data_IF_243584514099
#
_entry.id   IF_243584514099
#
_cell.length_a   1.000
_cell.length_b   1.000
_cell.length_c   1.000
_cell.angle_alpha   90.00
_cell.angle_beta   90.00
_cell.angle_gamma   90.00
#
_symmetry.space_group_name_H-M   'P 1'
#
loop_
_entity.id
_entity.type
_entity.pdbx_description
1 polymer ?
#
# COMPACT_ATOMS: atom_id res chain seq x y z
N UNK A 1 2.66 21.83 -10.11
CA UNK A 1 2.69 20.58 -11.20
C UNK A 1 3.37 19.60 -10.47
N UNK A 2 2.61 18.53 -10.79
CA UNK A 2 2.93 16.99 -10.14
C UNK A 2 4.08 16.96 -10.38
N UNK A 3 5.51 16.35 -9.61
CA UNK A 3 6.53 15.79 -10.41
C UNK A 3 6.42 15.10 -11.52
N UNK A 4 6.88 15.48 -12.75
CA UNK A 4 6.38 14.42 -13.81
C UNK A 4 6.95 12.79 -13.80
N UNK A 5 7.26 12.65 -12.42
CA UNK A 5 7.74 10.98 -12.59
C UNK A 5 6.80 9.89 -11.68
N UNK A 6 5.46 10.65 -10.99
CA UNK A 6 4.63 9.73 -10.50
C UNK A 6 3.26 9.78 -11.24
N UNK A 7 3.26 9.60 -12.31
CA UNK A 7 1.95 9.59 -13.10
C UNK A 7 2.82 9.17 -14.38
N UNK A 8 2.59 7.92 -15.00
CA UNK A 8 1.43 7.70 -15.29
C UNK A 8 0.98 5.44 -14.66
N UNK A 9 1.55 5.38 -13.52
CA UNK A 9 1.52 4.13 -13.47
C UNK A 9 -0.54 3.97 -12.52
N UNK A 10 -1.06 3.20 -12.76
CA UNK A 10 -2.07 2.93 -11.92
C UNK A 10 -1.69 2.46 -10.70
N UNK A 11 -2.56 2.29 -9.85
CA UNK A 11 -2.04 2.21 -8.37
C UNK A 11 -3.55 1.38 -7.80
N UNK A 12 -3.38 0.18 -7.31
CA UNK A 12 -4.69 -0.49 -6.54
C UNK A 12 -4.08 -0.74 -5.26
N UNK A 13 -5.07 0.11 -4.25
CA UNK A 13 -4.69 0.37 -2.43
C UNK A 13 -5.59 -0.75 -2.26
N UNK A 14 -5.15 -1.67 -1.21
CA UNK A 14 -5.97 -2.31 -0.44
C UNK A 14 -5.95 -2.45 1.30
N UNK A 15 -6.47 -1.96 1.69
CA UNK A 15 -6.74 -2.36 3.12
C UNK A 15 -6.91 -3.35 3.65
N UNK A 16 -6.19 -4.07 4.88
CA UNK A 16 -6.24 -5.39 5.30
C UNK A 16 -6.34 -5.42 6.46
N UNK A 17 -6.23 -6.71 7.47
CA UNK A 17 -5.56 -7.46 8.51
C UNK A 17 -5.01 -8.55 8.59
N UNK A 18 -3.66 -8.42 8.67
CA UNK A 18 -3.08 -9.65 8.58
C UNK A 18 -3.43 -10.71 9.68
N UNK A 19 -3.83 -10.49 10.87
CA UNK A 19 -4.05 -11.25 12.33
C UNK A 19 -5.39 -11.51 11.95
N UNK A 20 -6.57 -10.76 10.87
CA UNK A 20 -7.91 -11.36 11.09
C UNK A 20 -7.92 -12.88 10.77
N UNK A 21 -8.83 -13.48 11.16
CA UNK A 21 -9.26 -14.81 11.26
C UNK A 21 -10.79 -14.89 10.49
N UNK A 22 -11.47 -13.78 10.21
CA UNK A 22 -13.17 -13.78 9.90
C UNK A 22 -13.10 -13.96 8.48
N UNK A 23 -13.97 -12.69 7.91
CA UNK A 23 -13.98 -12.53 6.15
C UNK A 23 -12.79 -12.18 5.50
N UNK A 24 -11.50 -11.65 6.25
CA UNK A 24 -10.34 -10.85 5.70
C UNK A 24 -9.19 -11.69 4.46
N UNK A 25 -9.39 -13.38 5.24
CA UNK A 25 -8.93 -14.39 4.24
C UNK A 25 -9.75 -14.89 2.82
N UNK A 26 -10.73 -14.30 2.83
CA UNK A 26 -11.34 -14.50 1.55
C UNK A 26 -10.87 -13.30 0.51
N UNK A 27 -10.86 -12.16 1.05
CA UNK A 27 -10.49 -10.83 0.03
C UNK A 27 -8.72 -11.02 -0.53
N UNK A 28 -8.00 -11.60 0.38
CA UNK A 28 -6.68 -11.79 -0.41
C UNK A 28 -6.70 -12.90 -0.99
N UNK A 29 -7.56 -14.06 -1.11
CA UNK A 29 -7.63 -14.87 -2.02
C UNK A 29 -8.17 -14.30 -3.40
N UNK A 30 -9.30 -13.68 -2.94
CA UNK A 30 -9.63 -13.23 -4.56
C UNK A 30 -9.11 -12.68 -5.03
N UNK A 31 -8.32 -11.87 -4.38
CA UNK A 31 -7.11 -10.84 -5.05
C UNK A 31 -6.01 -11.54 -5.56
N UNK A 32 -5.60 -12.38 -4.92
CA UNK A 32 -4.46 -13.16 -5.63
C UNK A 32 -5.33 -13.88 -6.89
N UNK A 33 -6.37 -14.54 -6.96
CA UNK A 33 -6.96 -14.86 -8.17
C UNK A 33 -7.24 -14.38 -9.45
N UNK A 34 -7.46 -12.59 -9.30
CA UNK A 34 -7.31 -11.89 -10.35
C UNK A 34 -6.43 -11.36 -10.71
N UNK A 35 -5.17 -11.69 -9.86
CA UNK A 35 -3.84 -10.65 -9.76
C UNK A 35 -2.90 -11.25 -10.98
N UNK A 36 -2.96 -12.61 -11.81
CA UNK A 36 -2.58 -12.77 -13.20
C UNK A 36 -3.10 -12.05 -14.15
N UNK A 37 -3.95 -11.59 -14.14
CA UNK A 37 -5.23 -10.92 -15.14
C UNK A 37 -4.73 -9.29 -15.17
N UNK A 38 -3.92 -8.96 -14.19
CA UNK A 38 -3.19 -7.79 -14.23
C UNK A 38 -1.70 -7.31 -14.48
N UNK A 39 -1.68 -8.77 -15.16
CA UNK A 39 -0.07 -8.72 -16.41
C UNK A 39 -0.69 -8.19 -17.59
N UNK A 40 -1.91 -7.44 -17.91
CA UNK A 40 -2.15 -6.79 -18.78
C UNK A 40 -2.07 -4.99 -19.03
N UNK A 41 -1.70 -4.80 -17.29
CA UNK A 41 -1.60 -3.28 -16.99
C UNK A 41 -0.31 -2.84 -16.46
N UNK A 42 0.45 -2.67 -17.63
CA UNK A 42 2.31 -2.55 -17.80
C UNK A 42 2.10 -1.22 -16.41
N UNK A 43 2.25 -1.69 -15.81
CA UNK A 43 3.10 -0.39 -14.36
C UNK A 43 2.11 -0.49 -13.43
N UNK A 44 0.89 -1.25 -13.47
CA UNK A 44 0.28 -1.62 -12.29
C UNK A 44 1.13 -2.05 -10.77
N UNK A 45 0.60 -1.37 -9.53
CA UNK A 45 1.39 -1.56 -8.28
C UNK A 45 0.41 -1.93 -7.32
N UNK A 46 0.67 -2.49 -6.80
CA UNK A 46 -0.38 -3.13 -5.66
C UNK A 46 0.16 -3.07 -4.19
N UNK A 47 -0.49 -1.81 -3.40
CA UNK A 47 -0.09 -1.66 -2.30
C UNK A 47 -1.22 -2.51 -1.20
N UNK A 48 -1.23 -3.48 -0.26
CA UNK A 48 -1.87 -3.35 0.78
C UNK A 48 -1.18 -3.10 2.24
N UNK A 49 -2.25 -2.24 2.49
CA UNK A 49 -2.05 -1.68 3.78
C UNK A 49 -2.63 -2.21 5.19
N UNK A 50 -1.86 -2.70 6.35
CA UNK A 50 -2.17 -3.17 7.34
C UNK A 50 -3.06 -2.46 7.97
N UNK A 51 -4.18 -2.39 8.85
CA UNK A 51 -4.82 -0.78 9.12
C UNK A 51 -4.99 -1.33 11.06
N UNK A 52 -3.96 -2.59 11.15
CA UNK A 52 -4.07 -2.85 13.17
C UNK A 52 -2.10 -3.04 13.42
N UNK A 53 -1.53 -1.72 13.12
CA UNK A 53 -0.69 -1.59 13.41
C UNK A 53 -0.25 -1.96 14.94
N UNK A 54 -0.96 -2.49 15.77
CA UNK A 54 -0.28 -3.23 16.88
C UNK A 54 -0.08 -4.44 17.03
N UNK A 55 -0.30 -5.55 15.98
CA UNK A 55 -0.46 -6.31 16.36
C UNK A 55 -0.05 -7.04 14.82
N UNK A 56 -0.36 -6.17 13.73
CA UNK A 56 0.61 -6.72 12.31
C UNK A 56 1.92 -5.89 12.34
N UNK A 57 2.98 -6.32 12.86
CA UNK A 57 4.60 -6.27 12.82
C UNK A 57 4.92 -6.76 11.57
N UNK A 58 6.38 -6.29 11.51
CA UNK A 58 6.96 -6.39 10.20
C UNK A 58 7.11 -8.33 9.87
N UNK A 59 7.16 -8.57 11.30
CA UNK A 59 7.47 -10.31 10.97
C UNK A 59 5.93 -10.96 10.71
N UNK A 60 4.56 -10.04 11.25
CA UNK A 60 3.38 -10.50 11.17
C UNK A 60 3.59 -10.13 9.28
N UNK A 61 3.27 -9.68 8.82
CA UNK A 61 3.30 -9.45 7.54
C UNK A 61 4.17 -9.59 6.85
N UNK A 62 5.50 -10.13 7.03
CA UNK A 62 6.08 -11.40 6.34
C UNK A 62 5.72 -12.64 6.39
N UNK A 63 5.25 -13.19 7.66
CA UNK A 63 4.30 -14.48 7.86
C UNK A 63 2.78 -14.55 6.32
N UNK A 64 2.58 -13.42 6.86
CA UNK A 64 1.20 -13.44 6.16
C UNK A 64 1.74 -13.48 4.38
N UNK A 65 2.95 -12.75 4.13
CA UNK A 65 3.13 -12.82 2.47
C UNK A 65 3.32 -14.33 2.25
N UNK A 66 4.23 -15.05 3.44
CA UNK A 66 4.28 -16.50 2.96
C UNK A 66 3.35 -17.11 2.95
N UNK A 67 2.70 -16.80 3.62
CA UNK A 67 1.29 -18.11 3.96
C UNK A 67 0.44 -17.75 2.65
N UNK A 68 0.47 -16.61 2.12
CA UNK A 68 -0.72 -16.48 0.49
C UNK A 68 0.45 -16.41 -0.29
N UNK A 69 1.20 -17.10 -0.29
CA UNK A 69 2.23 -16.86 -1.42
C UNK A 69 2.89 -15.84 -2.56
N UNK A 70 1.97 -14.37 -2.16
CA UNK A 70 2.63 -13.30 -2.46
C UNK A 70 3.69 -13.11 -3.36
N UNK A 71 4.09 -13.51 -4.50
CA UNK A 71 5.22 -13.21 -5.33
C UNK A 71 5.25 -12.38 -6.32
N UNK A 72 4.39 -11.45 -6.82
CA UNK A 72 4.50 -10.10 -7.57
C UNK A 72 5.78 -9.19 -6.70
N UNK A 73 6.63 -8.84 -7.40
CA UNK A 73 7.91 -7.47 -6.47
C UNK A 73 6.72 -6.44 -6.92
N UNK A 74 5.98 -6.38 -8.00
CA UNK A 74 4.96 -5.21 -7.91
C UNK A 74 4.07 -4.41 -6.78
N UNK A 75 4.07 -6.03 -5.99
CA UNK A 75 2.51 -5.99 -4.33
C UNK A 75 3.32 -6.05 -3.33
N UNK A 76 3.37 -4.60 -2.51
CA UNK A 76 4.07 -4.07 -1.24
C UNK A 76 2.64 -4.11 -0.23
N UNK A 77 3.40 -5.03 1.34
CA UNK A 77 2.59 -4.81 2.00
C UNK A 77 3.24 -3.40 3.01
N UNK A 78 1.99 -2.83 3.74
CA UNK A 78 2.98 -2.02 4.11
C UNK A 78 2.26 -2.04 5.86
N UNK A 79 2.61 -1.84 7.06
CA UNK A 79 1.85 -1.17 8.42
C UNK A 79 1.48 -0.20 8.63
N UNK A 80 0.52 0.04 9.06
CA UNK A 80 -0.31 1.53 9.55
C UNK A 80 0.64 2.13 9.91
N UNK A 81 1.27 3.65 9.34
CA UNK A 81 2.20 4.34 10.64
C UNK A 81 2.45 5.35 9.13
N UNK A 82 1.59 5.59 8.87
CA UNK A 82 1.59 6.16 7.26
C UNK A 82 0.83 7.74 6.98
N UNK A 83 0.98 8.55 6.64
CA UNK A 83 -0.03 9.55 6.02
C UNK A 83 -0.55 9.26 4.95
N UNK A 84 -1.30 9.86 4.52
CA UNK A 84 -1.45 9.64 2.57
C UNK A 84 -1.52 11.62 2.77
N UNK A 85 -1.49 11.91 1.62
CA UNK A 85 -1.57 13.25 1.20
C UNK A 85 -2.37 12.88 -0.03
N UNK A 86 -3.56 13.53 0.21
CA UNK A 86 -4.31 13.89 -1.44
C UNK A 86 -4.48 15.05 -1.82
N UNK A 87 -4.33 15.66 -2.89
CA UNK A 87 -4.42 17.12 -3.44
C UNK A 87 -5.73 17.61 -3.64
N UNK A 88 -5.94 18.76 -3.78
CA UNK A 88 -7.54 19.19 -4.20
C UNK A 88 -8.18 18.47 -5.11
N UNK A 89 -7.57 17.96 -6.08
CA UNK A 89 -8.18 17.38 -6.67
C UNK A 89 -8.73 15.63 -6.59
N UNK A 90 -8.46 14.92 -5.02
CA UNK A 90 -8.85 13.97 -4.68
C UNK A 90 -7.80 13.21 -5.08
N UNK A 91 -6.53 13.32 -5.99
CA UNK A 91 -5.27 12.51 -5.88
C UNK A 91 -4.67 11.85 -5.27
N UNK A 92 -4.27 10.92 -5.27
CA UNK A 92 -3.14 10.26 -4.05
C UNK A 92 -1.74 11.16 -4.90
N UNK A 93 -1.36 12.32 -3.69
CA UNK A 93 0.18 12.94 -3.68
C UNK A 93 0.88 12.43 -3.40
N UNK A 94 0.90 11.36 -1.94
CA UNK A 94 2.45 10.86 -1.48
C UNK A 94 1.53 10.48 -0.25
N UNK A 95 2.51 9.17 -0.01
CA UNK A 95 2.31 8.22 1.10
C UNK A 95 3.65 8.66 2.19
N UNK A 96 3.68 8.75 3.41
CA UNK A 96 4.67 9.57 4.24
C UNK A 96 4.78 9.04 5.95
N UNK A 97 6.00 8.35 6.09
CA UNK A 97 5.92 7.07 7.44
C UNK A 97 5.87 8.80 8.28
N UNK A 98 5.31 7.87 9.71
CA UNK A 98 4.83 8.91 10.60
C UNK A 98 6.02 8.94 11.54
N UNK A 99 6.79 7.36 11.89
CA UNK A 99 7.77 7.42 12.59
C UNK A 99 9.00 8.28 12.40
N UNK A 100 9.22 8.65 11.05
CA UNK A 100 10.33 9.14 10.23
C UNK A 100 10.36 10.94 10.61
N UNK A 101 11.19 11.91 11.01
CA UNK A 101 11.74 12.86 10.97
C UNK A 101 11.39 13.46 9.30
N UNK A 102 12.59 12.74 8.85
CA UNK A 102 12.50 12.71 7.23
C UNK A 102 11.50 12.70 6.64
N UNK A 103 10.50 12.17 6.81
CA UNK A 103 9.61 11.62 5.71
C UNK A 103 8.20 12.53 6.53
N UNK A 104 8.46 13.22 7.72
CA UNK A 104 6.65 14.07 8.08
C UNK A 104 7.85 15.64 7.52
N UNK A 105 9.17 16.06 7.19
CA UNK A 105 9.59 16.72 6.89
C UNK A 105 9.22 16.94 5.33
N UNK A 106 9.48 15.81 4.31
CA UNK A 106 8.73 16.20 3.47
C UNK A 106 7.67 16.22 2.83
N UNK A 107 6.86 15.58 4.03
CA UNK A 107 5.09 15.69 4.29
C UNK A 107 4.94 17.36 3.90
N UNK A 108 5.43 17.70 4.94
CA UNK A 108 5.42 19.41 4.91
C UNK A 108 5.95 20.25 3.70
N UNK A 109 6.98 19.50 3.38
CA UNK A 109 7.25 20.63 1.76
C UNK A 109 6.56 20.69 0.72
N UNK A 110 5.74 18.94 0.55
CA UNK A 110 4.97 18.86 -0.40
C UNK A 110 3.52 19.50 0.13
N UNK A 111 3.16 19.85 1.30
CA UNK A 111 2.15 20.77 1.79
C UNK A 111 2.27 21.81 1.07
N UNK A 112 3.60 22.63 0.90
CA UNK A 112 3.54 23.83 0.86
C UNK A 112 3.75 24.03 -0.93
N UNK A 113 3.88 23.48 -1.69
CA UNK A 113 3.62 23.29 -2.81
C UNK A 113 2.35 22.93 -3.78
#
# INVERSE_FOLDING_TARGET
>A
MLPKDWAPSEHLVVFFHATCRGICPLIIRNLIQIEPSFSEFHGLKIFSISINPKEDTVPVLQNYRKTYQIKNPNWSLFIRKIFFLFDKDKYLHGIYRAKGTGDVQRLIDDLKN
#
